data_IF_762119363085
#
_entry.id   IF_762119363085
#
_cell.length_a   1.000
_cell.length_b   1.000
_cell.length_c   1.000
_cell.angle_alpha   90.00
_cell.angle_beta   90.00
_cell.angle_gamma   90.00
#
_symmetry.space_group_name_H-M   'P 1'
#
loop_
_entity.id
_entity.type
_entity.pdbx_description
1 polymer ?
#
# COMPACT_ATOMS: atom_id res chain seq x y z
N UNK A 1 9.49 -24.99 13.33
CA UNK A 1 9.65 -23.78 13.43
C UNK A 1 11.48 -23.53 13.51
N UNK A 2 11.73 -22.85 12.66
CA UNK A 2 13.43 -22.04 12.63
C UNK A 2 14.34 -22.15 14.10
N UNK A 3 14.64 -22.76 14.51
CA UNK A 3 15.63 -22.39 15.55
C UNK A 3 16.09 -20.89 15.84
N UNK A 4 16.51 -20.11 14.61
CA UNK A 4 17.11 -19.11 14.71
C UNK A 4 15.68 -17.96 14.54
N UNK A 5 14.47 -18.02 14.15
CA UNK A 5 13.26 -17.60 14.93
C UNK A 5 12.95 -17.41 16.02
N UNK A 6 13.32 -18.57 16.57
CA UNK A 6 12.77 -18.87 17.70
C UNK A 6 13.72 -18.01 18.61
N UNK A 7 15.37 -18.11 18.07
CA UNK A 7 16.51 -17.36 18.77
C UNK A 7 16.03 -15.46 18.90
N UNK A 8 16.14 -15.24 17.56
CA UNK A 8 15.49 -13.37 17.74
C UNK A 8 14.45 -13.08 18.39
N UNK A 9 13.01 -14.10 18.16
CA UNK A 9 11.89 -13.61 19.09
C UNK A 9 12.07 -13.91 20.66
N UNK A 10 12.96 -14.77 21.30
CA UNK A 10 13.02 -15.45 22.12
C UNK A 10 14.50 -14.53 22.65
N UNK A 11 15.35 -13.94 21.86
CA UNK A 11 16.54 -12.99 22.58
C UNK A 11 15.58 -12.08 22.71
N UNK A 12 14.46 -11.71 21.83
CA UNK A 12 13.71 -9.89 22.67
C UNK A 12 12.88 -10.67 23.89
N UNK A 13 11.85 -11.70 23.85
CA UNK A 13 11.03 -11.70 24.63
C UNK A 13 11.67 -12.13 26.15
N UNK A 14 12.93 -13.08 25.92
CA UNK A 14 14.23 -13.21 27.59
C UNK A 14 14.54 -11.76 27.89
N UNK A 15 14.68 -11.01 27.11
CA UNK A 15 15.24 -9.73 27.65
C UNK A 15 14.16 -8.78 28.42
N UNK A 16 12.71 -9.56 28.41
CA UNK A 16 11.69 -9.13 29.38
C UNK A 16 11.13 -8.18 28.37
N UNK A 17 11.37 -7.40 27.26
CA UNK A 17 10.69 -6.85 25.89
C UNK A 17 9.60 -7.29 25.44
N UNK A 18 8.27 -6.82 26.02
CA UNK A 18 7.03 -6.59 25.41
C UNK A 18 7.23 -6.26 24.17
N UNK A 19 6.64 -7.77 23.39
CA UNK A 19 6.55 -7.48 21.83
C UNK A 19 5.01 -7.63 21.70
N UNK A 20 4.58 -6.27 21.53
CA UNK A 20 2.93 -5.57 20.72
C UNK A 20 3.05 -5.81 19.20
N UNK A 21 1.99 -6.05 18.74
CA UNK A 21 1.55 -5.97 17.32
C UNK A 21 1.54 -4.89 16.84
N UNK A 22 2.35 -4.14 16.07
CA UNK A 22 2.14 -2.56 15.62
C UNK A 22 0.86 -2.35 14.66
N UNK A 23 0.16 -3.34 14.62
CA UNK A 23 -1.19 -2.96 13.88
C UNK A 23 -2.56 -3.16 15.13
N UNK A 24 -2.11 -3.57 15.83
CA UNK A 24 -3.10 -3.65 17.32
C UNK A 24 -3.33 -2.37 17.96
N UNK A 25 -4.38 -1.67 18.30
CA UNK A 25 -4.59 -0.22 19.57
C UNK A 25 -3.49 -0.20 20.25
N UNK A 26 -3.56 -1.17 20.84
CA UNK A 26 -2.42 -1.31 21.97
C UNK A 26 -1.13 -0.93 21.67
N UNK A 27 -0.85 -1.46 20.51
CA UNK A 27 0.27 -0.90 20.00
C UNK A 27 0.63 0.59 19.59
N UNK A 28 -0.67 1.31 19.38
CA UNK A 28 -0.76 2.83 19.16
C UNK A 28 0.43 3.61 19.83
N UNK A 29 1.52 4.26 19.23
CA UNK A 29 2.40 4.98 20.57
C UNK A 29 3.25 4.28 21.85
N UNK A 30 3.03 2.71 21.40
CA UNK A 30 3.82 2.07 22.47
C UNK A 30 5.12 2.17 21.87
N UNK A 31 6.29 2.34 22.65
CA UNK A 31 7.33 2.39 22.80
C UNK A 31 8.52 0.90 22.95
N UNK A 32 9.39 1.08 22.14
CA UNK A 32 9.69 -0.87 22.10
C UNK A 32 10.34 -0.92 20.65
N UNK A 33 9.86 -2.58 20.85
CA UNK A 33 10.07 -3.54 20.12
C UNK A 33 8.77 -4.19 19.97
N UNK A 34 8.37 -4.01 18.36
CA UNK A 34 7.09 -3.95 17.54
C UNK A 34 7.09 -5.38 16.57
N UNK A 35 6.05 -6.09 16.78
CA UNK A 35 6.15 -7.35 15.19
C UNK A 35 4.93 -6.38 14.52
N UNK A 36 5.58 -6.50 13.03
CA UNK A 36 4.46 -6.32 12.59
C UNK A 36 3.36 -7.75 11.84
N UNK A 37 2.74 -7.65 12.05
CA UNK A 37 1.76 -8.56 12.07
C UNK A 37 1.03 -8.35 10.27
N UNK A 38 1.67 -9.68 9.30
CA UNK A 38 1.57 -9.34 8.29
C UNK A 38 -0.15 -9.99 7.72
N UNK A 39 -0.64 -9.15 6.52
CA UNK A 39 -2.15 -9.67 6.38
C UNK A 39 -2.24 -11.08 5.65
N UNK A 40 -2.74 -11.64 7.13
CA UNK A 40 -2.70 -13.37 6.41
C UNK A 40 -4.60 -13.86 6.50
N UNK A 41 -4.92 -14.85 5.97
CA UNK A 41 -6.05 -15.28 6.15
C UNK A 41 -6.08 -16.66 7.32
N UNK A 42 -7.62 -17.25 7.39
CA UNK A 42 -7.49 -18.11 9.24
C UNK A 42 -6.35 -19.07 8.64
N UNK A 43 -6.48 -19.58 7.56
CA UNK A 43 -4.99 -20.69 7.12
C UNK A 43 -3.72 -19.91 7.35
N UNK A 44 -3.39 -18.98 7.86
CA UNK A 44 -1.77 -18.09 7.91
C UNK A 44 -1.32 -18.15 6.53
N UNK A 45 -2.07 -18.22 5.93
CA UNK A 45 -1.59 -17.88 4.33
C UNK A 45 -1.65 -16.76 4.18
N UNK A 46 -1.01 -15.77 3.50
CA UNK A 46 -1.14 -13.80 2.74
C UNK A 46 -2.28 -14.26 2.01
N UNK A 47 -2.82 -12.84 2.70
CA UNK A 47 -4.13 -12.62 2.25
C UNK A 47 -3.82 -11.18 1.78
N UNK A 48 -4.39 -10.61 0.76
CA UNK A 48 -4.43 -9.32 -0.19
C UNK A 48 -5.83 -8.99 -0.37
N UNK A 49 -6.43 -7.43 -0.30
CA UNK A 49 -7.70 -7.38 -0.17
C UNK A 49 -8.16 -7.77 -1.44
N UNK A 50 -7.38 -7.69 -2.96
CA UNK A 50 -7.92 -8.19 -4.21
C UNK A 50 -8.62 -9.43 -4.04
N UNK A 51 -8.20 -10.59 -3.26
CA UNK A 51 -8.71 -11.79 -3.23
C UNK A 51 -9.94 -11.83 -2.45
N UNK A 52 -10.35 -10.81 -1.76
CA UNK A 52 -11.80 -10.54 -0.82
C UNK A 52 -12.16 -9.84 -1.44
N UNK A 53 -11.96 -9.13 -2.26
CA UNK A 53 -12.88 -8.35 -3.24
C UNK A 53 -13.76 -9.31 -4.70
N UNK A 54 -12.47 -9.94 -4.86
CA UNK A 54 -13.10 -11.12 -5.71
C UNK A 54 -14.36 -11.93 -5.36
N UNK A 55 -14.08 -12.54 -4.02
CA UNK A 55 -14.60 -13.46 -3.07
C UNK A 55 -15.98 -12.98 -3.21
N UNK A 56 -15.48 -11.67 -2.46
CA UNK A 56 -17.14 -11.06 -2.60
C UNK A 56 -17.96 -10.42 -3.54
N UNK A 57 -17.39 -10.70 -4.51
CA UNK A 57 -17.75 -10.10 -6.12
C UNK A 57 -18.52 -11.85 -6.21
N UNK A 58 -17.68 -12.92 -5.97
CA UNK A 58 -18.22 -14.09 -6.25
C UNK A 58 -19.57 -15.10 -5.51
N UNK A 59 -19.44 -14.68 -4.39
CA UNK A 59 -20.39 -14.68 -3.39
C UNK A 59 -21.80 -14.20 -3.85
N UNK A 60 -22.44 -15.77 -4.15
CA UNK A 60 -23.92 -15.02 -4.59
C UNK A 60 -25.39 -14.11 -3.36
N UNK A 61 -24.53 -14.05 -1.95
CA UNK A 61 -25.10 -13.81 -0.87
C UNK A 61 -24.88 -12.31 -1.12
N UNK A 62 -24.24 -11.56 -2.13
CA UNK A 62 -24.11 -9.86 -2.53
C UNK A 62 -24.84 -9.24 -3.69
N UNK A 63 -25.94 -10.28 -4.86
CA UNK A 63 -26.30 -9.72 -5.35
C UNK A 63 -27.19 -8.40 -4.98
N UNK A 64 -26.90 -7.50 -5.59
CA UNK A 64 -27.87 -5.93 -5.90
C UNK A 64 -27.23 -5.20 -4.81
N UNK A 65 -26.78 -5.54 -3.50
CA UNK A 65 -26.19 -4.35 -2.86
C UNK A 65 -25.20 -3.92 -2.60
N UNK A 66 -24.28 -4.72 -3.27
CA UNK A 66 -22.14 -4.28 -3.56
C UNK A 66 -21.90 -4.37 -5.03
N UNK A 67 -21.73 -3.56 -5.62
CA UNK A 67 -21.35 -3.84 -6.81
C UNK A 67 -19.54 -3.19 -6.73
N UNK A 68 -18.75 -3.70 -7.92
CA UNK A 68 -17.10 -3.21 -8.17
C UNK A 68 -17.34 -3.46 -9.56
N UNK A 69 -16.51 -2.03 -9.70
CA UNK A 69 -15.99 -1.95 -11.08
C UNK A 69 -14.32 -1.77 -10.95
N UNK A 70 -13.56 -2.77 -11.30
CA UNK A 70 -12.27 -3.18 -11.05
C UNK A 70 -11.51 -2.18 -12.47
N UNK A 71 -9.86 -2.40 -12.23
CA UNK A 71 -9.21 -1.75 -13.52
C UNK A 71 -9.64 -0.78 -14.12
N UNK A 72 -10.23 0.26 -13.61
CA UNK A 72 -11.16 1.53 -13.86
C UNK A 72 -10.94 2.68 -12.91
N UNK A 73 -10.33 4.09 -13.42
CA UNK A 73 -10.16 5.24 -13.24
C UNK A 73 -11.25 5.61 -13.06
N UNK A 74 -11.71 6.41 -11.78
CA UNK A 74 -12.57 7.71 -11.36
C UNK A 74 -11.55 8.98 -11.91
N UNK A 75 -12.34 9.25 -12.75
CA UNK A 75 -11.59 10.89 -13.59
C UNK A 75 -12.16 12.39 -13.07
N UNK A 76 -13.53 12.23 -12.71
CA UNK A 76 -14.31 13.46 -12.40
C UNK A 76 -14.99 13.00 -11.91
N UNK A 77 -15.58 13.92 -10.62
CA UNK A 77 -16.84 14.09 -9.94
C UNK A 77 -18.23 14.34 -10.43
N UNK A 78 -19.01 14.23 -10.77
CA UNK A 78 -20.27 14.52 -11.35
C UNK A 78 -21.09 15.71 -10.45
N UNK A 79 -21.13 17.16 -10.77
CA UNK A 79 -21.96 17.77 -9.74
C UNK A 79 -22.70 18.35 -10.37
N UNK A 80 -23.76 18.71 -9.55
CA UNK A 80 -25.30 19.97 -10.04
C UNK A 80 -25.45 21.06 -8.74
N UNK A 81 -25.87 22.31 -9.18
CA UNK A 81 -25.88 23.11 -8.32
C UNK A 81 -27.48 23.94 -8.28
N UNK A 82 -28.07 22.99 -7.11
CA UNK A 82 -29.64 22.89 -6.78
C UNK A 82 -29.75 24.66 -6.86
N UNK A 83 -31.59 25.12 -6.89
CA UNK A 83 -31.91 26.37 -6.96
C UNK A 83 -32.23 26.70 -6.12
N UNK A 84 -31.79 26.32 -4.52
CA UNK A 84 -31.49 26.50 -2.83
C UNK A 84 -30.65 26.39 -2.22
N UNK A 85 -29.51 25.58 -3.00
CA UNK A 85 -28.02 25.81 -2.18
C UNK A 85 -27.01 26.28 -2.85
N UNK A 86 -26.09 27.16 -2.50
CA UNK A 86 -24.72 27.75 -2.78
C UNK A 86 -23.82 26.86 -3.21
N UNK A 87 -24.09 25.69 -2.52
CA UNK A 87 -22.91 24.29 -2.37
C UNK A 87 -23.28 23.44 -3.70
N UNK A 88 -22.27 22.74 -4.36
CA UNK A 88 -22.60 22.19 -5.53
C UNK A 88 -22.82 20.38 -4.76
N UNK A 89 -23.88 20.17 -5.11
CA UNK A 89 -24.46 18.42 -4.98
C UNK A 89 -23.65 17.64 -5.67
N UNK A 90 -23.07 16.39 -5.20
CA UNK A 90 -22.34 15.20 -6.16
C UNK A 90 -22.86 14.67 -5.97
N UNK A 91 -23.76 13.79 -7.13
CA UNK A 91 -24.83 12.56 -7.86
C UNK A 91 -23.97 11.38 -8.57
N UNK A 92 -22.36 11.69 -8.76
CA UNK A 92 -22.27 10.52 -9.53
C UNK A 92 -20.79 11.18 -9.57
N UNK A 93 -19.94 9.78 -10.32
CA UNK A 93 -18.62 9.90 -10.75
C UNK A 93 -18.44 9.42 -12.57
N UNK A 94 -17.66 10.27 -13.18
CA UNK A 94 -17.48 9.55 -14.76
C UNK A 94 -16.09 8.39 -14.44
N UNK A 95 -16.47 7.75 -14.67
CA UNK A 95 -14.99 6.29 -14.70
C UNK A 95 -14.37 6.13 -16.13
N UNK A 96 -13.10 6.09 -16.34
CA UNK A 96 -12.70 5.37 -17.57
C UNK A 96 -12.52 3.57 -17.28
N UNK A 97 -13.55 2.99 -17.47
CA UNK A 97 -13.57 0.96 -17.86
C UNK A 97 -12.28 0.77 -18.16
N UNK A 98 -11.47 -0.16 -17.41
CA UNK A 98 -10.77 -0.79 -18.02
C UNK A 98 -9.70 -0.32 -18.18
N UNK A 99 -9.54 1.29 -17.45
CA UNK A 99 -8.12 2.09 -17.55
C UNK A 99 -6.58 1.20 -17.23
N UNK A 100 -5.92 0.94 -17.58
CA UNK A 100 -4.76 0.33 -17.09
C UNK A 100 -3.71 1.24 -16.06
N UNK A 101 -3.76 0.62 -15.01
CA UNK A 101 -2.67 1.86 -14.18
C UNK A 101 -1.12 1.97 -14.82
N UNK A 102 -0.78 2.96 -13.92
CA UNK A 102 0.67 3.28 -14.39
C UNK A 102 1.77 2.15 -14.07
N UNK A 103 1.27 1.27 -12.66
CA UNK A 103 2.13 0.37 -12.13
C UNK A 103 1.94 -1.21 -12.71
N UNK A 104 0.99 -1.06 -13.90
CA UNK A 104 0.39 -2.34 -15.06
C UNK A 104 1.55 -2.70 -15.30
N UNK A 105 1.76 -4.35 -15.30
CA UNK A 105 2.60 -4.93 -16.69
C UNK A 105 2.40 -4.44 -18.29
N UNK A 106 0.62 -4.39 -17.87
CA UNK A 106 0.19 -4.05 -19.37
C UNK A 106 0.05 -2.34 -19.84
N UNK A 107 0.42 -2.01 -18.80
CA UNK A 107 0.90 -0.42 -19.20
C UNK A 107 1.35 0.10 -20.19
N UNK A 108 0.92 0.31 -21.30
CA UNK A 108 1.57 1.16 -22.44
C UNK A 108 0.83 2.71 -22.95
N UNK A 109 0.75 3.53 -21.14
CA UNK A 109 0.34 4.72 -21.59
C UNK A 109 -1.23 4.77 -21.39
N UNK A 110 -2.04 5.97 -21.21
CA UNK A 110 -2.97 6.20 -20.86
C UNK A 110 -3.92 6.23 -21.79
N UNK A 111 -4.64 4.73 -22.50
CA UNK A 111 -5.50 4.86 -23.21
C UNK A 111 -6.73 4.79 -22.59
N UNK A 112 -7.61 6.13 -22.62
CA UNK A 112 -8.64 5.71 -21.59
C UNK A 112 -10.12 5.90 -23.20
N UNK A 113 -10.09 4.04 -22.98
CA UNK A 113 -11.27 3.75 -24.04
C UNK A 113 -12.43 3.36 -24.14
N UNK A 114 -12.90 3.48 -22.88
CA UNK A 114 -14.37 3.83 -22.66
C UNK A 114 -14.35 4.64 -21.22
N UNK A 115 -15.53 5.85 -21.33
CA UNK A 115 -15.68 6.66 -20.09
C UNK A 115 -17.57 6.11 -20.16
N UNK A 116 -17.74 5.98 -18.81
CA UNK A 116 -18.87 5.88 -18.21
C UNK A 116 -19.06 6.79 -17.22
N UNK A 117 -20.54 7.15 -17.20
CA UNK A 117 -20.87 7.92 -15.51
C UNK A 117 -21.90 6.86 -14.74
N UNK A 118 -21.86 6.97 -13.63
CA UNK A 118 -22.08 5.78 -12.44
C UNK A 118 -22.76 7.50 -11.66
N UNK A 119 -24.24 6.73 -11.09
CA UNK A 119 -24.57 7.90 -10.42
C UNK A 119 -25.08 7.66 -9.31
N UNK A 120 -25.04 8.24 -7.64
CA UNK A 120 -25.42 7.96 -6.59
C UNK A 120 -26.26 8.82 -5.87
N UNK A 121 -27.47 8.11 -5.55
CA UNK A 121 -28.72 8.46 -5.02
C UNK A 121 -28.55 9.03 -3.75
N UNK A 122 -27.32 9.61 -2.99
CA UNK A 122 -27.59 9.67 -1.78
C UNK A 122 -25.84 10.17 -1.57
N UNK A 123 -25.09 9.44 -1.64
CA UNK A 123 -23.90 10.23 -1.77
C UNK A 123 -22.35 9.50 -2.31
N UNK A 124 -21.42 10.32 -2.71
CA UNK A 124 -20.29 9.68 -3.10
C UNK A 124 -18.96 10.27 -2.62
N UNK A 125 -18.34 9.19 -2.10
CA UNK A 125 -17.13 9.15 -1.00
C UNK A 125 -15.89 8.84 -1.79
N UNK A 126 -14.89 9.76 -1.69
CA UNK A 126 -13.81 9.82 -2.27
C UNK A 126 -12.67 8.99 -1.30
N UNK A 127 -11.62 7.75 -1.65
CA UNK A 127 -11.50 7.17 -1.12
C UNK A 127 -10.09 6.63 -1.67
N UNK A 128 -9.63 7.21 -2.81
CA UNK A 128 -8.45 7.01 -3.76
C UNK A 128 -6.91 7.47 -3.56
N UNK A 129 -6.62 7.68 -1.98
CA UNK A 129 -5.20 7.79 -0.98
C UNK A 129 -5.41 8.89 -1.69
N UNK A 130 -3.55 9.48 -0.35
CA UNK A 130 -3.41 10.60 -0.55
C UNK A 130 -3.27 11.70 -1.85
N UNK A 131 -2.68 11.18 -3.02
CA UNK A 131 -2.18 11.00 -4.40
C UNK A 131 -3.43 11.57 -5.22
N UNK A 132 -4.00 10.68 -5.37
CA UNK A 132 -5.65 10.44 -6.32
C UNK A 132 -6.50 11.67 -5.87
N UNK A 133 -7.09 11.56 -4.43
CA UNK A 133 -7.78 12.03 -3.99
C UNK A 133 -8.02 13.80 -4.00
N UNK A 134 -6.76 13.92 -4.08
CA UNK A 134 -7.01 15.62 -3.99
C UNK A 134 -7.22 15.89 -5.91
N UNK A 135 -5.95 14.87 -6.77
CA UNK A 135 -6.24 15.33 -8.08
C UNK A 135 -7.04 14.93 -8.58
N UNK A 136 -8.32 14.14 -8.38
CA UNK A 136 -9.89 13.67 -8.43
C UNK A 136 -10.50 15.09 -8.34
N UNK A 137 -10.73 15.38 -6.89
CA UNK A 137 -11.13 16.79 -6.60
C UNK A 137 -10.84 17.83 -7.16
N UNK A 138 -9.59 18.44 -7.44
CA UNK A 138 -8.96 19.81 -8.53
C UNK A 138 -9.12 19.09 -9.73
N UNK A 139 -9.48 17.97 -10.43
CA UNK A 139 -9.78 17.80 -11.79
C UNK A 139 -11.67 17.74 -11.94
N UNK A 140 -12.68 17.96 -11.09
CA UNK A 140 -13.67 18.34 -10.62
C UNK A 140 -13.71 19.81 -10.28
N UNK A 141 -13.18 20.32 -10.40
CA UNK A 141 -13.04 22.28 -10.12
C UNK A 141 -13.06 22.46 -9.10
N UNK A 142 -12.91 21.66 -7.97
CA UNK A 142 -12.65 21.99 -6.32
C UNK A 142 -11.18 22.32 -6.05
N UNK A 143 -10.46 23.61 -5.67
CA UNK A 143 -9.46 23.54 -5.56
C UNK A 143 -8.97 25.31 -5.37
N UNK A 144 -7.71 25.30 -5.63
CA UNK A 144 -7.65 26.55 -5.94
C UNK A 144 -7.38 27.04 -7.29
N UNK A 145 -8.57 28.36 -6.93
CA UNK A 145 -8.98 28.71 -7.90
C UNK A 145 -8.26 28.87 -9.31
N UNK A 146 -6.89 29.84 -8.85
CA UNK A 146 -5.89 29.94 -9.64
C UNK A 146 -5.27 29.20 -10.66
N UNK A 147 -4.85 28.37 -9.67
CA UNK A 147 -4.21 27.24 -10.20
C UNK A 147 -5.48 26.49 -11.28
N UNK A 148 -6.29 25.96 -10.74
CA UNK A 148 -7.55 25.08 -12.19
C UNK A 148 -7.56 26.14 -12.94
N UNK A 149 -8.02 27.35 -12.98
CA UNK A 149 -7.97 28.37 -14.19
C UNK A 149 -6.49 28.09 -14.82
N UNK A 150 -5.25 28.47 -14.34
CA UNK A 150 -4.20 28.28 -15.26
C UNK A 150 -3.87 27.14 -16.12
N UNK A 151 -4.60 25.67 -15.59
CA UNK A 151 -4.54 24.45 -16.25
C UNK A 151 -5.79 24.31 -16.59
N UNK A 152 -6.60 25.22 -17.31
CA UNK A 152 -8.23 24.63 -18.04
C UNK A 152 -8.98 24.56 -17.37
N UNK A 153 -9.42 24.53 -16.08
CA UNK A 153 -9.84 23.63 -15.08
C UNK A 153 -11.08 24.86 -15.20
N UNK A 154 -12.36 24.51 -14.86
CA UNK A 154 -13.70 25.78 -14.47
C UNK A 154 -13.55 25.34 -12.80
N UNK A 155 -13.46 26.66 -12.28
CA UNK A 155 -13.30 26.43 -10.72
C UNK A 155 -14.99 26.09 -10.09
N UNK A 156 -15.63 25.55 -9.46
CA UNK A 156 -16.86 25.08 -8.66
C UNK A 156 -16.57 25.36 -7.31
N UNK A 157 -15.19 25.27 -6.43
CA UNK A 157 -15.38 25.53 -5.04
C UNK A 157 -14.12 25.95 -4.72
N UNK A 158 -13.84 27.10 -4.10
CA UNK A 158 -12.21 27.65 -4.13
C UNK A 158 -11.59 27.00 -2.59
N UNK A 159 -10.73 26.17 -2.60
CA UNK A 159 -10.63 25.30 -1.79
C UNK A 159 -8.87 24.94 -2.21
N UNK A 160 -8.21 26.15 -1.93
CA UNK A 160 -6.30 26.14 -1.87
C UNK A 160 -6.13 25.06 -1.30
N UNK A 161 -6.44 24.62 0.11
CA UNK A 161 -6.00 23.32 0.56
C UNK A 161 -6.33 22.07 0.12
N UNK A 162 -6.60 22.35 -1.44
CA UNK A 162 -6.73 21.00 -1.63
C UNK A 162 -5.36 20.27 -2.71
N UNK A 163 -4.77 19.16 -1.89
CA UNK A 163 -3.53 18.71 -2.39
C UNK A 163 -2.26 19.36 -1.60
N UNK A 164 -2.61 20.55 -0.54
CA UNK A 164 -1.66 21.17 0.06
C UNK A 164 -1.35 19.76 1.39
N UNK A 165 -0.20 20.55 2.07
CA UNK A 165 0.18 19.46 3.52
C UNK A 165 -0.21 18.17 3.12
N UNK A 166 1.17 17.60 2.77
CA UNK A 166 1.63 16.52 2.04
C UNK A 166 2.40 16.12 3.08
N UNK A 167 1.98 15.08 3.80
CA UNK A 167 3.36 14.16 4.86
C UNK A 167 3.06 12.90 4.97
N UNK A 168 4.46 12.51 5.20
CA UNK A 168 5.25 11.31 4.76
C UNK A 168 6.46 11.08 6.13
N UNK A 169 6.57 10.18 6.30
CA UNK A 169 7.63 9.65 7.05
C UNK A 169 8.68 9.11 6.41
N UNK A 170 9.64 10.09 6.53
CA UNK A 170 10.84 10.32 5.80
C UNK A 170 12.08 9.31 5.91
N UNK A 171 12.11 7.97 5.43
CA UNK A 171 13.13 6.35 5.59
C UNK A 171 14.26 7.11 5.22
N UNK A 172 15.34 6.48 6.03
CA UNK A 172 16.69 6.43 5.45
C UNK A 172 17.10 4.99 5.82
N UNK A 173 17.47 4.40 4.70
CA UNK A 173 17.80 2.97 4.38
C UNK A 173 19.40 3.06 5.05
N UNK A 174 19.58 2.20 6.35
CA UNK A 174 20.84 1.74 6.25
C UNK A 174 21.46 0.35 6.13
N UNK A 175 21.87 -0.03 5.33
CA UNK A 175 22.73 -1.33 4.69
C UNK A 175 24.22 -1.57 5.69
N UNK A 176 23.96 -2.66 6.21
CA UNK A 176 25.28 -3.51 6.86
C UNK A 176 25.38 -5.05 6.13
N UNK A 177 26.84 -5.66 6.28
CA UNK A 177 26.77 -7.00 6.31
C UNK A 177 26.76 -8.03 7.03
N UNK A 178 25.92 -8.55 7.46
CA UNK A 178 25.83 -9.57 8.65
C UNK A 178 27.04 -10.52 8.98
N UNK A 179 27.52 -10.82 9.75
CA UNK A 179 28.73 -11.90 10.41
C UNK A 179 28.38 -12.84 10.25
N UNK A 180 27.22 -13.98 10.10
CA UNK A 180 26.64 -14.82 9.32
C UNK A 180 25.78 -14.55 8.83
N UNK A 181 25.18 -15.48 7.87
CA UNK A 181 24.03 -15.88 6.91
C UNK A 181 22.85 -16.26 7.90
N UNK A 182 21.84 -16.06 8.03
CA UNK A 182 20.64 -16.19 8.56
C UNK A 182 19.82 -17.98 7.76
N UNK A 183 19.37 -18.93 8.46
CA UNK A 183 19.18 -19.59 7.47
C UNK A 183 17.81 -19.87 7.32
N UNK A 184 17.12 -18.75 7.61
CA UNK A 184 15.83 -18.49 7.21
C UNK A 184 15.69 -17.96 5.88
N UNK A 185 16.72 -17.78 5.48
CA UNK A 185 16.92 -17.38 3.92
C UNK A 185 17.75 -18.14 3.32
N UNK A 186 17.79 -20.12 3.41
CA UNK A 186 18.63 -20.79 3.19
C UNK A 186 17.80 -21.13 1.86
N UNK A 187 17.84 -21.15 0.42
CA UNK A 187 17.35 -21.20 -0.86
C UNK A 187 16.26 -20.34 -0.91
N UNK A 188 16.08 -19.43 -0.18
CA UNK A 188 15.00 -18.24 -0.73
C UNK A 188 15.89 -17.06 -1.54
N UNK A 189 15.44 -17.01 -2.35
CA UNK A 189 15.95 -15.83 -2.94
C UNK A 189 15.22 -14.82 -3.77
N UNK A 190 14.16 -15.00 -3.82
CA UNK A 190 12.89 -14.12 -3.77
C UNK A 190 12.71 -13.85 -5.39
N UNK A 191 13.26 -14.78 -6.08
CA UNK A 191 13.28 -14.65 -7.57
C UNK A 191 11.94 -13.84 -8.16
N UNK A 192 12.25 -13.14 -8.94
CA UNK A 192 11.44 -12.32 -10.08
C UNK A 192 10.35 -13.34 -11.03
N UNK A 193 10.83 -14.43 -11.51
CA UNK A 193 10.34 -15.41 -12.20
C UNK A 193 9.83 -16.19 -10.89
N UNK A 194 8.94 -16.52 -10.36
CA UNK A 194 8.18 -17.26 -9.47
C UNK A 194 7.72 -18.55 -9.49
N UNK A 195 7.95 -18.68 -11.22
CA UNK A 195 8.46 -20.46 -11.50
C UNK A 195 9.26 -21.19 -10.91
N UNK A 196 10.72 -20.44 -10.84
CA UNK A 196 11.93 -20.60 -10.40
C UNK A 196 12.10 -20.50 -8.78
N UNK A 197 11.52 -19.83 -7.91
CA UNK A 197 11.81 -19.46 -6.63
C UNK A 197 10.98 -21.07 -5.83
N UNK A 198 12.06 -21.82 -5.54
CA UNK A 198 11.66 -23.13 -4.33
C UNK A 198 11.03 -22.63 -3.53
N UNK A 199 11.31 -21.24 -3.13
CA UNK A 199 10.63 -20.85 -1.70
C UNK A 199 9.49 -20.48 -1.79
N UNK A 200 9.16 -19.95 -3.01
CA UNK A 200 7.77 -19.83 -3.40
C UNK A 200 6.89 -21.49 -3.32
N UNK A 201 7.83 -22.13 -4.34
CA UNK A 201 6.77 -23.11 -4.18
C UNK A 201 6.84 -23.96 -3.04
N UNK A 202 7.62 -23.96 -2.46
CA UNK A 202 7.68 -24.99 -0.94
C UNK A 202 6.33 -24.04 0.06
N UNK A 203 6.24 -22.75 -0.25
CA UNK A 203 4.59 -22.30 0.42
C UNK A 203 3.76 -22.57 -0.54
N UNK A 204 3.69 -22.34 -1.30
CA UNK A 204 2.63 -22.75 -2.12
C UNK A 204 1.97 -24.30 -1.95
N UNK A 205 2.74 -25.13 -1.11
CA UNK A 205 2.14 -26.03 -0.74
C UNK A 205 1.64 -26.57 0.53
N UNK A 206 1.54 -25.23 1.46
CA UNK A 206 0.95 -24.70 2.55
C UNK A 206 1.89 -25.21 3.81
N UNK A 207 2.95 -25.31 3.58
CA UNK A 207 4.39 -25.16 4.52
C UNK A 207 4.46 -24.01 4.81
N UNK A 208 5.12 -24.06 5.98
CA UNK A 208 5.13 -21.83 6.69
C UNK A 208 6.88 -22.08 6.11
N UNK A 209 7.41 -20.75 5.69
CA UNK A 209 8.54 -20.43 5.10
C UNK A 209 8.74 -18.58 5.08
N UNK A 210 9.63 -18.03 4.77
CA UNK A 210 9.78 -16.45 4.66
C UNK A 210 8.96 -15.67 3.65
N UNK A 211 7.85 -16.47 3.04
CA UNK A 211 6.99 -16.23 2.56
C UNK A 211 5.33 -15.68 3.43
N UNK A 212 5.57 -16.54 4.30
CA UNK A 212 4.24 -16.41 5.19
C UNK A 212 4.60 -15.46 6.26
N UNK A 213 6.05 -14.86 6.65
CA UNK A 213 5.93 -13.69 7.53
C UNK A 213 6.23 -12.29 6.75
N UNK A 214 6.50 -12.35 5.77
CA UNK A 214 7.01 -11.24 5.01
C UNK A 214 8.65 -10.85 5.37
N UNK A 215 9.39 -10.03 5.16
CA UNK A 215 10.89 -9.48 5.06
C UNK A 215 11.26 -8.93 6.50
N UNK A 216 9.86 -8.25 7.08
CA UNK A 216 10.70 -7.70 8.04
C UNK A 216 9.81 -7.71 9.33
N UNK A 217 11.42 -8.54 10.36
CA UNK A 217 10.78 -8.87 11.33
C UNK A 217 10.35 -8.14 12.89
N UNK A 218 11.41 -7.06 12.69
CA UNK A 218 10.88 -6.63 13.64
C UNK A 218 10.47 -4.73 13.24
N UNK A 219 9.82 -4.25 13.89
CA UNK A 219 9.93 -2.49 14.55
C UNK A 219 10.08 -1.76 15.55
N UNK A 220 10.82 -0.94 15.92
CA UNK A 220 11.12 -0.10 16.91
C UNK A 220 10.56 1.16 16.97
N UNK A 221 10.09 1.53 17.78
CA UNK A 221 8.97 2.84 17.84
C UNK A 221 10.12 3.15 19.23
N UNK A 222 10.38 4.66 18.80
CA UNK A 222 11.23 5.45 19.68
C UNK A 222 11.12 6.89 19.82
N UNK A 223 11.05 7.52 20.63
CA UNK A 223 11.45 8.67 20.82
C UNK A 223 12.98 9.19 20.36
N UNK A 224 13.34 10.44 19.03
CA UNK A 224 14.73 10.62 18.74
C UNK A 224 15.27 11.79 20.08
N UNK A 225 14.23 11.78 20.96
CA UNK A 225 15.04 12.29 22.62
C UNK A 225 13.97 12.17 23.49
N UNK A 226 14.26 12.07 25.10
CA UNK A 226 13.52 11.76 26.19
C UNK A 226 12.34 13.09 26.20
N UNK A 227 12.70 13.74 25.74
CA UNK A 227 11.97 14.89 26.03
C UNK A 227 10.54 15.39 25.38
N UNK A 228 10.58 14.71 24.34
CA UNK A 228 9.02 14.40 23.49
C UNK A 228 7.79 13.85 24.12
N UNK A 229 6.88 14.87 23.37
CA UNK A 229 5.84 13.56 24.01
C UNK A 229 5.19 12.66 23.56
N UNK A 230 5.78 12.12 22.33
CA UNK A 230 5.15 11.17 21.74
C UNK A 230 6.30 10.68 21.12
N UNK A 231 6.10 9.41 20.54
CA UNK A 231 7.41 8.53 20.07
C UNK A 231 7.36 9.11 18.20
N UNK A 232 8.10 9.32 17.80
CA UNK A 232 8.60 10.34 16.25
C UNK A 232 9.37 9.17 15.55
N UNK A 233 9.80 8.30 16.15
CA UNK A 233 10.59 7.08 15.37
C UNK A 233 10.25 5.52 14.85
N UNK A 234 10.24 5.09 13.78
CA UNK A 234 9.61 4.23 13.86
C UNK A 234 11.52 2.97 13.20
N UNK A 235 11.83 2.50 13.32
CA UNK A 235 13.07 1.87 12.89
C UNK A 235 12.77 0.57 12.52
N UNK A 236 12.29 -0.26 11.55
CA UNK A 236 12.49 -1.52 11.24
C UNK A 236 13.69 -1.83 10.59
N UNK A 237 13.68 -3.45 10.75
CA UNK A 237 14.72 -4.02 10.18
C UNK A 237 14.62 -5.58 9.38
N UNK A 238 14.82 -5.62 8.04
CA UNK A 238 15.06 -6.93 7.37
C UNK A 238 16.62 -7.56 7.32
N UNK A 239 16.67 -8.98 7.05
CA UNK A 239 18.17 -9.13 6.42
C UNK A 239 17.31 -9.37 5.04
N UNK A 240 18.39 -9.32 3.74
CA UNK A 240 17.91 -8.74 2.41
C UNK A 240 19.13 -10.02 1.95
N UNK A 241 18.94 -10.23 0.62
CA UNK A 241 19.85 -10.65 -0.22
C UNK A 241 20.13 -9.40 -1.04
N UNK A 242 21.49 -8.32 -0.32
CA UNK A 242 21.62 -7.36 -0.69
C UNK A 242 23.41 -7.36 -1.71
N UNK A 243 22.41 -7.36 -3.33
CA UNK A 243 23.84 -7.46 -4.25
C UNK A 243 24.50 -6.30 -4.54
N UNK A 244 24.18 -4.99 -4.30
CA UNK A 244 25.32 -3.84 -4.32
C UNK A 244 24.34 -2.67 -4.96
N UNK A 245 24.53 -1.43 -4.82
CA UNK A 245 24.03 -0.61 -5.48
C UNK A 245 24.66 -0.43 -7.20
N UNK A 246 23.47 -0.63 -8.23
CA UNK A 246 23.85 -0.87 -9.50
C UNK A 246 24.21 0.88 -10.20
N UNK A 247 25.22 1.36 -10.53
CA UNK A 247 25.52 2.53 -11.09
C UNK A 247 25.30 2.61 -12.89
N UNK A 248 24.29 3.54 -12.99
CA UNK A 248 24.11 3.74 -14.11
C UNK A 248 22.56 3.80 -14.71
N UNK A 249 21.90 4.25 -15.66
CA UNK A 249 20.44 4.79 -16.05
C UNK A 249 20.02 3.25 -15.65
N UNK A 250 18.96 3.43 -15.05
CA UNK A 250 17.77 1.75 -15.20
C UNK A 250 17.27 1.69 -16.40
N UNK A 251 18.25 1.16 -16.88
CA UNK A 251 17.87 0.17 -18.35
C UNK A 251 17.88 -1.11 -17.95
N UNK A 252 16.64 -1.20 -17.80
CA UNK A 252 16.02 -2.50 -17.68
C UNK A 252 16.41 -4.08 -16.77
N UNK A 253 15.72 -4.03 -15.49
CA UNK A 253 16.07 -5.47 -15.23
C UNK A 253 16.04 -6.36 -15.48
N UNK A 254 17.35 -7.17 -16.62
CA UNK A 254 17.27 -8.23 -17.16
C UNK A 254 18.16 -9.03 -16.77
N UNK A 255 17.05 -9.72 -16.16
CA UNK A 255 18.60 -11.45 -15.95
C UNK A 255 19.36 -11.69 -15.24
N UNK A 256 18.95 -11.88 -13.92
CA UNK A 256 20.26 -12.33 -12.83
C UNK A 256 20.25 -14.35 -13.59
N UNK A 257 20.57 -14.44 -14.59
CA UNK A 257 20.81 -15.79 -14.88
C UNK A 257 22.61 -15.42 -15.29
N UNK A 258 23.53 -16.29 -14.63
CA UNK A 258 24.53 -16.60 -14.61
C UNK A 258 25.95 -16.80 -13.17
N UNK A 259 25.75 -18.24 -12.82
CA UNK A 259 26.27 -18.53 -11.77
C UNK A 259 25.68 -19.76 -11.69
#
# INVERSE_FOLDING_TARGET
>A
IDEQFVDVAVGIATSGVQVSDLNTLSGDGALGVNSPSFAKDAQFRRSHIGQRLMAVQNATTTSGKLSFIMDSLATKILMCTGTTSKLPTAYGVTVAVNAPLPVSSRFKGKTLTKMANVTAKYEVIVSAGVFQSPQLVSLSGIGDKTHLTNVGITPVVNLPGVGSNLQDHDEITVVWKMNANYSIWEGCYLLSDPTKDACLAYWQTGKLNLYSFGPIFSAITAKASPSLAAPNMLTYWAPARFIGFFRGKVTRVISVEAG
#
